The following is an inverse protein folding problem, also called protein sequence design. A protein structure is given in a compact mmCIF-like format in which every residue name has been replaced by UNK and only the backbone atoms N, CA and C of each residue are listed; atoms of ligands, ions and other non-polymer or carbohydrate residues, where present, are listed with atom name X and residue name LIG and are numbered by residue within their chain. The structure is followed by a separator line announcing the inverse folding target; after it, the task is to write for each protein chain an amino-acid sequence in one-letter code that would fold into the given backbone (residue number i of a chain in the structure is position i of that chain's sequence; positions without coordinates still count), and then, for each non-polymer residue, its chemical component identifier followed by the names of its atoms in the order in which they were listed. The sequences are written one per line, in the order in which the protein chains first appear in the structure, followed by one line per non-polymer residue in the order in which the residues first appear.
data_IF_311147139518
#
_entry.id   IF_311147139518
#
_cell.length_a   1.000
_cell.length_b   1.000
_cell.length_c   1.000
_cell.angle_alpha   90.00
_cell.angle_beta   90.00
_cell.angle_gamma   90.00
#
_symmetry.space_group_name_H-M   'P 1'
#
loop_
_entity.id
_entity.type
_entity.pdbx_description
1 polymer ?
#
# COMPACT_ATOMS: atom_id res chain seq x y z
N UNK A 1 -44.62 5.36 -4.31
CA UNK A 1 -43.98 4.32 -3.06
C UNK A 1 -42.72 4.61 -3.53
N UNK A 2 -41.80 5.40 -2.77
CA UNK A 2 -40.19 5.54 -3.24
C UNK A 2 -39.15 4.64 -2.97
N UNK A 3 -39.18 3.91 -3.76
CA UNK A 3 -37.66 2.62 -3.36
C UNK A 3 -36.33 3.78 -3.31
N UNK A 4 -36.03 3.90 -2.03
CA UNK A 4 -34.29 4.47 -1.62
C UNK A 4 -33.96 2.95 -1.78
N UNK A 5 -33.30 3.09 -2.82
CA UNK A 5 -31.92 2.22 -2.55
C UNK A 5 -30.40 2.74 -2.20
N UNK A 6 -30.52 1.81 -0.74
CA UNK A 6 -29.60 1.52 0.22
C UNK A 6 -27.98 1.96 -0.45
N UNK A 7 -27.37 3.04 -0.57
CA UNK A 7 -25.89 2.37 -1.16
C UNK A 7 -25.65 1.57 -0.27
N UNK A 8 -24.52 0.39 -0.44
CA UNK A 8 -23.62 -0.45 0.69
C UNK A 8 -22.87 0.68 1.07
N UNK A 9 -22.71 1.11 2.39
CA UNK A 9 -21.64 1.91 2.63
C UNK A 9 -20.15 1.24 2.79
N UNK A 10 -19.18 0.69 1.94
CA UNK A 10 -18.15 0.17 1.79
C UNK A 10 -17.21 0.52 3.20
N UNK A 11 -16.95 -0.22 3.48
CA UNK A 11 -16.07 0.19 4.40
C UNK A 11 -14.79 1.18 4.39
N UNK A 12 -15.22 2.11 4.59
CA UNK A 12 -13.87 2.97 3.99
C UNK A 12 -13.17 3.07 5.25
N UNK A 13 -11.88 2.54 4.22
CA UNK A 13 -10.58 2.71 5.23
C UNK A 13 -9.87 4.12 5.24
N UNK A 14 -10.45 4.56 6.28
CA UNK A 14 -9.66 6.26 6.66
C UNK A 14 -8.12 5.78 6.73
N UNK A 15 -7.20 5.60 5.23
CA UNK A 15 -5.82 5.66 5.46
C UNK A 15 -5.56 7.49 5.11
N UNK A 16 -4.90 7.66 6.31
CA UNK A 16 -4.52 9.06 6.17
C UNK A 16 -2.96 9.19 4.94
N UNK A 17 -2.40 10.23 4.90
CA UNK A 17 -1.82 10.25 3.01
C UNK A 17 -0.93 9.26 3.14
N UNK A 18 -1.17 8.03 3.38
CA UNK A 18 -0.14 6.99 2.62
C UNK A 18 -0.28 7.10 1.00
N UNK A 19 0.83 7.31 0.24
CA UNK A 19 1.00 7.00 -0.95
C UNK A 19 0.95 5.69 -1.46
N UNK A 20 -0.20 5.79 -2.89
CA UNK A 20 -0.02 4.53 -3.02
C UNK A 20 0.86 3.67 -3.81
N UNK A 21 2.09 4.39 -4.05
CA UNK A 21 3.05 3.61 -4.85
C UNK A 21 4.19 4.30 -4.15
N UNK A 22 5.56 3.71 -2.94
CA UNK A 22 6.50 4.63 -2.37
C UNK A 22 7.66 3.58 -3.32
N UNK A 23 8.95 4.34 -3.77
CA UNK A 23 9.95 4.22 -4.61
C UNK A 23 11.03 5.11 -3.19
N UNK A 24 12.05 4.02 -3.22
CA UNK A 24 13.13 4.67 -2.37
C UNK A 24 14.33 3.31 -2.01
N UNK A 25 14.80 4.25 -1.14
CA UNK A 25 15.76 3.29 -0.54
C UNK A 25 15.40 2.87 1.22
N UNK A 26 15.46 1.59 1.25
CA UNK A 26 14.74 0.99 2.42
C UNK A 26 16.14 0.86 3.52
N UNK A 27 16.45 2.41 4.42
CA UNK A 27 17.75 2.51 5.22
C UNK A 27 17.66 1.32 6.14
N UNK A 28 16.76 0.30 6.81
CA UNK A 28 17.38 -0.50 7.25
C UNK A 28 18.04 -1.54 6.89
N UNK A 29 17.87 -2.12 5.55
CA UNK A 29 18.40 -2.97 4.70
C UNK A 29 19.57 -2.53 3.49
N UNK A 30 19.83 -0.77 3.51
CA UNK A 30 20.46 -0.58 1.69
C UNK A 30 19.74 -1.07 0.60
N UNK A 31 18.47 -1.89 0.50
CA UNK A 31 18.16 -2.04 -0.39
C UNK A 31 17.15 -1.16 -1.11
N UNK A 32 17.12 -0.93 -2.49
CA UNK A 32 16.35 0.10 -3.00
C UNK A 32 15.30 -0.83 -3.75
N UNK A 33 14.17 -0.19 -3.57
CA UNK A 33 13.29 -0.89 -3.84
C UNK A 33 11.53 -0.10 -4.41
N UNK A 34 10.71 -0.45 -4.73
CA UNK A 34 9.44 -0.66 -5.22
C UNK A 34 8.58 -0.90 -4.28
N UNK A 35 7.24 -0.48 -3.61
CA UNK A 35 6.13 -0.65 -2.96
C UNK A 35 4.96 -0.23 -3.32
N UNK A 36 4.05 -1.08 -3.39
CA UNK A 36 2.94 -0.56 -3.57
C UNK A 36 1.96 -0.68 -2.10
N UNK A 37 1.63 0.38 -1.81
CA UNK A 37 0.42 0.15 -0.59
C UNK A 37 -1.00 0.27 -0.80
N UNK A 38 -1.79 -0.60 -0.17
CA UNK A 38 -3.28 -0.82 -0.31
C UNK A 38 -3.74 -0.53 0.78
N UNK A 39 -5.09 0.20 1.01
CA UNK A 39 -5.48 -0.67 2.82
C UNK A 39 -6.17 -1.41 2.16
N UNK A 40 -7.14 -2.30 2.60
CA UNK A 40 -7.74 -3.78 2.80
C UNK A 40 -9.08 -3.24 4.02
N UNK A 41 -9.86 -3.27 3.62
CA UNK A 41 -10.76 -2.85 5.20
C UNK A 41 -10.99 -4.55 5.31
N UNK A 42 -11.24 -4.72 6.71
CA UNK A 42 -11.35 -5.92 7.28
C UNK A 42 -12.22 -5.46 8.71
N UNK A 43 -13.13 -6.60 8.94
CA UNK A 43 -14.56 -6.72 9.52
C UNK A 43 -14.44 -5.54 10.31
N UNK A 44 -15.32 -4.51 10.13
CA UNK A 44 -15.82 -3.36 10.94
C UNK A 44 -14.93 -1.93 10.87
N UNK A 45 -14.42 -1.66 11.87
CA UNK A 45 -13.37 0.33 11.47
C UNK A 45 -11.94 -0.09 11.46
N UNK A 46 -11.29 -1.56 11.08
CA UNK A 46 -10.18 -1.71 11.11
C UNK A 46 -9.66 -1.71 9.75
N UNK A 47 -8.76 -1.49 9.45
CA UNK A 47 -8.09 -1.48 7.96
C UNK A 47 -6.45 -2.43 8.02
N UNK A 48 -6.14 -3.48 7.10
CA UNK A 48 -5.37 -4.08 6.96
C UNK A 48 -4.44 -3.33 5.79
N UNK A 49 -3.21 -3.60 5.64
CA UNK A 49 -2.53 -2.96 4.72
C UNK A 49 -2.06 -4.21 3.77
N UNK A 50 -2.19 -4.37 2.51
CA UNK A 50 -1.33 -5.19 1.56
C UNK A 50 0.25 -4.19 1.08
N UNK A 51 0.94 -4.75 0.91
CA UNK A 51 2.27 -4.34 1.14
C UNK A 51 2.79 -5.24 -0.12
N UNK A 52 2.86 -5.01 -1.67
CA UNK A 52 3.51 -5.74 -2.57
C UNK A 52 4.69 -4.91 -2.86
N UNK A 53 6.58 -5.72 -3.14
CA UNK A 53 7.71 -4.84 -2.57
C UNK A 53 8.47 -5.60 -4.09
N UNK A 54 8.86 -5.19 -4.72
CA UNK A 54 9.94 -5.46 -5.81
C UNK A 54 11.15 -4.64 -5.52
N UNK A 55 12.66 -5.48 -5.42
CA UNK A 55 14.01 -4.61 -5.58
C UNK A 55 13.95 -4.13 -6.29
N UNK A 56 14.43 -2.66 -6.71
CA UNK A 56 14.74 -1.79 -7.82
C UNK A 56 14.27 -0.67 -7.86
N UNK A 57 14.12 0.33 -9.36
CA UNK A 57 13.00 1.11 -9.30
C UNK A 57 12.40 0.77 -10.59
N UNK A 58 11.08 0.32 -10.20
CA UNK A 58 10.23 0.16 -11.31
C UNK A 58 9.27 1.44 -11.53
N UNK A 59 9.30 1.81 -12.83
CA UNK A 59 8.74 3.19 -12.81
C UNK A 59 7.64 2.85 -14.19
N UNK A 60 7.75 1.38 -14.54
CA UNK A 60 6.60 1.09 -15.76
C UNK A 60 5.70 0.28 -15.14
N UNK A 61 4.22 0.85 -15.36
CA UNK A 61 3.41 -0.43 -14.67
C UNK A 61 3.41 -1.96 -16.05
N UNK A 62 3.61 -1.54 -16.80
CA UNK A 62 3.67 -2.98 -17.45
C UNK A 62 4.67 -3.70 -16.76
N UNK A 63 5.86 -3.24 -16.55
CA UNK A 63 7.29 -4.38 -15.69
C UNK A 63 6.70 -4.20 -14.45
N UNK A 64 6.22 -3.53 -13.60
CA UNK A 64 5.69 -4.01 -12.58
C UNK A 64 4.53 -5.44 -12.26
N UNK A 65 3.04 -5.40 -13.13
CA UNK A 65 2.39 -6.32 -13.61
C UNK A 65 3.53 -7.22 -13.95
N UNK A 66 4.28 -7.70 -14.54
CA UNK A 66 5.56 -8.87 -15.16
C UNK A 66 6.49 -9.69 -14.36
N UNK A 67 6.62 -8.40 -12.91
CA UNK A 67 7.61 -9.08 -12.05
C UNK A 67 7.25 -9.53 -10.67
N UNK A 68 7.97 -10.50 -10.46
CA UNK A 68 7.92 -11.53 -9.00
C UNK A 68 7.68 -10.38 -7.75
N UNK A 69 6.48 -10.76 -6.99
CA UNK A 69 6.67 -9.61 -6.18
C UNK A 69 6.54 -10.24 -4.70
N UNK A 70 7.39 -9.84 -3.38
CA UNK A 70 7.03 -10.11 -2.05
C UNK A 70 5.70 -9.17 -1.70
N UNK A 71 4.70 -10.20 -1.36
CA UNK A 71 3.41 -9.83 -0.79
C UNK A 71 3.25 -10.10 0.46
N UNK A 72 3.05 -8.48 1.27
CA UNK A 72 2.83 -8.82 2.82
C UNK A 72 1.53 -7.99 3.38
N UNK A 73 0.90 -8.93 3.78
CA UNK A 73 -0.55 -8.25 5.24
C UNK A 73 0.17 -7.82 6.20
N UNK A 74 0.12 -6.49 6.51
CA UNK A 74 0.91 -5.85 7.95
C UNK A 74 -0.56 -4.81 8.26
N UNK A 75 -0.37 -4.61 9.30
CA UNK A 75 -0.99 -3.30 9.75
C UNK A 75 -0.77 -1.63 9.45
N UNK A 76 -1.55 -0.65 9.78
CA UNK A 76 -0.95 1.03 9.81
C UNK A 76 0.40 1.41 10.42
N UNK A 77 0.46 0.50 11.42
CA UNK A 77 1.41 1.08 12.04
C UNK A 77 3.28 0.60 11.53
N UNK A 78 3.25 -0.48 10.77
CA UNK A 78 4.03 -1.11 9.96
C UNK A 78 4.11 -0.29 8.61
N UNK A 79 3.28 0.22 7.79
CA UNK A 79 2.85 1.13 6.92
C UNK A 79 3.76 2.26 6.85
N UNK A 80 3.06 3.15 8.02
CA UNK A 80 3.74 4.12 8.58
C UNK A 80 5.33 3.95 9.09
N UNK A 81 6.20 3.17 9.77
CA UNK A 81 7.40 2.52 10.00
C UNK A 81 8.21 2.46 8.20
N UNK A 82 7.31 1.97 7.71
CA UNK A 82 7.78 1.88 5.92
C UNK A 82 8.05 2.68 5.51
N UNK A 83 7.37 4.13 5.16
CA UNK A 83 7.26 5.41 4.97
C UNK A 83 8.45 6.21 5.72
N UNK A 84 8.52 6.19 6.58
CA UNK A 84 9.57 6.65 7.58
C UNK A 84 10.74 6.16 6.81
N UNK A 85 11.15 4.94 6.93
CA UNK A 85 12.39 4.26 7.36
C UNK A 85 13.24 4.41 5.70
N UNK A 86 12.00 4.35 4.29
CA UNK A 86 12.31 4.31 3.22
C UNK A 86 12.88 6.09 2.73
N UNK A 87 14.39 5.96 2.20
CA UNK A 87 14.46 7.63 1.48
C UNK A 87 13.96 7.39 0.33
N UNK A 88 12.82 8.44 -0.09
CA UNK A 88 12.05 8.48 -1.52
C UNK A 88 13.21 8.54 -2.55
N UNK A 89 12.83 8.32 -3.41
CA UNK A 89 14.01 8.96 -4.73
C UNK A 89 12.75 8.93 -6.03
N UNK A 90 12.84 10.53 -6.44
CA UNK A 90 11.48 10.26 -7.52
C UNK A 90 10.49 10.82 -6.81
#
# INVERSE_FOLDING_TARGET
MSTTTSAPTEPICPAPDVPAVLRGTDRATGTTGTWHLRAVPTDGATCSWVVEHVGGHIMSEAVWMQTHRDVDVVDQAHVLALLARVDPCC
#
